data_IF_221775822683
#
_entry.id   IF_221775822683
#
_cell.length_a   1.000
_cell.length_b   1.000
_cell.length_c   1.000
_cell.angle_alpha   90.00
_cell.angle_beta   90.00
_cell.angle_gamma   90.00
#
_symmetry.space_group_name_H-M   'P 1'
#
loop_
_entity.id
_entity.type
_entity.pdbx_description
1 polymer ?
#
# COMPACT_ATOMS: atom_id res chain seq x y z
N UNK A 1 3.55 -18.73 1.40
CA UNK A 1 3.08 -17.78 2.43
C UNK A 1 3.21 -16.45 2.04
N UNK A 2 2.58 -15.10 2.22
CA UNK A 2 3.03 -13.90 2.66
C UNK A 2 3.49 -14.13 4.27
N UNK A 3 4.76 -13.42 4.74
CA UNK A 3 5.00 -13.20 5.67
C UNK A 3 4.14 -13.07 6.98
N UNK A 4 3.72 -13.44 8.14
CA UNK A 4 3.38 -13.68 9.12
C UNK A 4 3.78 -12.37 9.96
N UNK A 5 4.85 -11.71 9.81
CA UNK A 5 5.39 -10.68 10.09
C UNK A 5 4.71 -9.70 9.55
N UNK A 6 5.09 -9.94 8.41
CA UNK A 6 4.53 -8.98 7.36
C UNK A 6 2.67 -8.19 7.80
N UNK A 7 2.09 -9.09 7.96
CA UNK A 7 0.21 -9.19 8.05
C UNK A 7 0.37 -8.17 9.78
N UNK A 8 1.51 -9.10 10.73
CA UNK A 8 1.33 -8.69 12.07
C UNK A 8 1.50 -7.31 12.07
N UNK A 9 2.92 -6.21 11.48
CA UNK A 9 3.42 -5.23 11.25
C UNK A 9 2.43 -4.16 10.52
N UNK A 10 1.91 -4.56 9.23
CA UNK A 10 1.15 -3.79 8.62
C UNK A 10 -0.47 -3.36 9.92
N UNK A 11 -0.81 -4.50 10.47
CA UNK A 11 -2.02 -4.50 11.06
C UNK A 11 -1.52 -3.05 12.26
N UNK A 12 -0.43 -3.49 12.77
CA UNK A 12 -0.02 -2.28 14.02
C UNK A 12 0.44 -1.09 13.43
N UNK A 13 0.95 -0.70 11.92
CA UNK A 13 1.04 0.13 11.31
C UNK A 13 -0.48 1.05 11.49
N UNK A 14 -1.54 -0.09 10.88
CA UNK A 14 -2.89 0.77 10.65
C UNK A 14 -3.60 0.65 12.35
N UNK A 15 -3.28 0.25 13.13
CA UNK A 15 -3.70 0.62 14.59
C UNK A 15 -2.87 1.64 14.79
N UNK A 16 -1.88 2.19 14.70
CA UNK A 16 -1.10 3.37 14.99
C UNK A 16 -1.90 4.42 14.23
N UNK A 17 -1.86 4.73 12.85
CA UNK A 17 -2.45 5.58 12.38
C UNK A 17 -3.81 5.71 12.84
N UNK A 18 -4.36 5.10 13.18
CA UNK A 18 -6.21 5.22 13.84
C UNK A 18 -6.15 6.08 15.01
N UNK A 19 -5.32 5.68 15.60
CA UNK A 19 -4.48 6.09 17.24
C UNK A 19 -3.75 7.81 17.00
N UNK A 20 -3.11 7.88 16.23
CA UNK A 20 -3.03 9.60 15.52
C UNK A 20 -4.06 10.39 15.19
N UNK A 21 -5.25 9.66 14.53
CA UNK A 21 -6.11 9.97 14.02
C UNK A 21 -7.14 10.62 14.97
N UNK A 22 -7.30 9.72 16.09
CA UNK A 22 -8.61 9.89 16.81
C UNK A 22 -7.87 10.96 18.33
N UNK A 23 -6.34 10.80 18.24
CA UNK A 23 -5.94 10.91 19.56
C UNK A 23 -4.95 12.70 19.23
N UNK A 24 -4.40 12.65 18.15
CA UNK A 24 -3.46 14.02 17.93
C UNK A 24 -4.52 14.56 17.13
N UNK A 25 -4.94 14.28 15.66
CA UNK A 25 -5.52 15.36 14.51
C UNK A 25 -6.52 15.57 14.97
N UNK A 26 -7.89 15.03 15.79
CA UNK A 26 -8.84 15.48 16.48
C UNK A 26 -8.80 16.90 17.37
N UNK A 27 -7.41 16.17 18.12
CA UNK A 27 -7.09 17.04 19.41
C UNK A 27 -6.63 18.74 18.49
N UNK A 28 -5.67 18.62 17.42
CA UNK A 28 -5.23 19.68 16.89
C UNK A 28 -6.80 20.55 16.11
N UNK A 29 -7.12 19.81 15.44
CA UNK A 29 -8.34 20.77 14.86
C UNK A 29 -9.29 21.29 15.94
N UNK A 30 -9.41 20.97 16.88
CA UNK A 30 -10.01 21.33 18.10
C UNK A 30 -9.46 22.66 18.53
N UNK A 31 -7.78 22.77 18.50
CA UNK A 31 -7.46 24.10 18.72
C UNK A 31 -7.30 24.84 17.50
N UNK A 32 -7.49 24.34 16.53
CA UNK A 32 -7.91 25.22 15.36
C UNK A 32 -9.28 26.15 15.04
N UNK A 33 -9.86 25.44 15.58
CA UNK A 33 -11.55 25.69 15.66
C UNK A 33 -11.79 27.14 16.89
N UNK A 34 -10.69 26.61 18.00
CA UNK A 34 -10.64 27.44 19.26
C UNK A 34 -10.37 28.45 18.83
N UNK A 35 -8.64 28.68 18.43
CA UNK A 35 -8.04 29.71 18.07
C UNK A 35 -9.26 30.74 16.69
N UNK A 36 -9.93 30.34 15.96
CA UNK A 36 -10.72 31.03 14.83
C UNK A 36 -11.58 31.66 15.99
N UNK A 37 -12.18 30.63 16.41
CA UNK A 37 -13.03 31.74 17.26
C UNK A 37 -12.54 32.95 18.63
N UNK A 38 -11.41 32.35 19.04
CA UNK A 38 -10.74 33.31 19.27
C UNK A 38 -10.63 34.59 19.03
N UNK A 39 -9.94 34.68 17.90
CA UNK A 39 -9.14 35.35 16.85
C UNK A 39 -10.49 36.53 16.64
N UNK A 40 -11.71 35.83 16.26
CA UNK A 40 -13.02 36.63 16.17
C UNK A 40 -13.31 37.33 17.75
N UNK A 41 -12.97 36.79 18.68
CA UNK A 41 -13.52 37.33 20.10
C UNK A 41 -12.68 38.93 20.42
N UNK A 42 -11.03 39.01 20.04
CA UNK A 42 -10.67 40.13 20.17
C UNK A 42 -10.44 40.41 19.35
N UNK A 43 -11.23 40.93 18.30
CA UNK A 43 -11.00 42.13 17.58
C UNK A 43 -10.53 43.13 17.20
N UNK A 44 -10.62 44.02 18.71
CA UNK A 44 -9.71 44.96 18.78
C UNK A 44 -8.73 44.81 19.60
N UNK A 45 -8.23 43.72 19.93
CA UNK A 45 -7.07 43.43 20.87
C UNK A 45 -5.85 43.15 19.58
N UNK A 46 -5.36 43.81 18.46
CA UNK A 46 -3.84 43.48 18.10
C UNK A 46 -3.21 42.45 18.72
N UNK A 47 -3.04 42.53 19.86
CA UNK A 47 -1.37 41.31 20.39
C UNK A 47 -2.50 40.06 20.71
N UNK A 48 -3.38 40.35 21.04
CA UNK A 48 -4.05 38.82 21.46
C UNK A 48 -4.21 38.88 20.32
N UNK A 49 -4.73 39.33 18.94
CA UNK A 49 -4.96 38.22 17.70
C UNK A 49 -3.47 37.93 16.97
N UNK A 50 -2.14 38.89 17.31
CA UNK A 50 -0.91 38.62 17.09
C UNK A 50 -0.48 36.82 17.45
N UNK A 51 -0.58 36.72 18.98
CA UNK A 51 -0.62 35.34 19.77
C UNK A 51 -1.98 34.26 18.83
N UNK A 52 -2.74 34.33 19.28
CA UNK A 52 -3.60 33.17 18.27
C UNK A 52 -3.12 33.00 17.38
N UNK A 53 -2.87 33.82 15.80
CA UNK A 53 -2.55 33.61 15.07
C UNK A 53 -0.96 33.02 14.81
N UNK A 54 -0.33 33.07 15.54
CA UNK A 54 0.82 31.86 15.82
C UNK A 54 0.46 31.09 16.12
N UNK A 55 -0.11 30.85 16.91
CA UNK A 55 -0.15 29.74 17.99
C UNK A 55 -1.52 29.06 16.57
N UNK A 56 -2.19 29.09 15.85
CA UNK A 56 -3.18 28.95 14.76
C UNK A 56 -2.02 28.48 13.40
N UNK A 57 -1.02 29.19 13.58
CA UNK A 57 0.07 28.58 12.26
C UNK A 57 0.74 27.39 12.71
N UNK A 58 1.51 27.49 14.05
CA UNK A 58 2.31 26.44 14.96
C UNK A 58 1.09 25.34 14.52
N UNK A 59 -0.32 25.20 15.24
CA UNK A 59 -1.43 24.21 15.61
C UNK A 59 -1.10 23.59 13.60
N UNK A 60 -1.28 24.53 12.94
CA UNK A 60 -1.53 23.84 11.44
C UNK A 60 -0.32 23.67 10.79
N UNK A 61 1.09 23.80 11.28
CA UNK A 61 2.18 23.30 10.87
C UNK A 61 1.90 21.61 11.45
N UNK A 62 1.88 21.06 12.69
CA UNK A 62 1.76 20.34 13.32
C UNK A 62 0.93 19.49 12.72
N UNK A 63 -0.34 19.98 12.51
CA UNK A 63 -1.34 19.32 11.91
C UNK A 63 -0.69 18.60 10.33
N UNK A 64 -0.34 18.86 10.07
CA UNK A 64 0.25 18.52 8.35
C UNK A 64 1.28 17.41 9.01
N UNK A 65 2.57 17.72 9.68
CA UNK A 65 3.32 16.78 10.29
C UNK A 65 2.76 15.63 10.45
N UNK A 66 1.56 15.49 11.64
CA UNK A 66 1.38 14.72 12.12
C UNK A 66 0.36 13.61 10.69
N UNK A 67 -0.29 14.37 9.84
CA UNK A 67 -1.01 14.07 8.63
C UNK A 67 -0.01 13.43 7.67
N UNK A 68 1.27 13.92 7.41
CA UNK A 68 2.55 13.55 6.72
C UNK A 68 2.78 11.87 7.25
N UNK A 69 2.91 11.90 8.61
CA UNK A 69 3.49 11.06 9.29
C UNK A 69 2.27 9.58 9.53
N UNK A 70 0.78 10.34 9.48
CA UNK A 70 0.06 9.13 9.16
C UNK A 70 -0.01 8.61 8.28
N UNK A 71 0.23 9.34 6.91
CA UNK A 71 0.21 9.12 5.94
C UNK A 71 1.46 8.18 5.56
N UNK A 72 2.61 8.16 5.74
CA UNK A 72 3.57 7.32 6.13
C UNK A 72 3.64 5.58 6.35
N UNK A 73 2.69 6.24 8.13
CA UNK A 73 2.32 4.56 8.75
C UNK A 73 1.19 3.93 8.40
N UNK A 74 0.47 4.94 7.13
CA UNK A 74 -0.45 3.63 6.73
C UNK A 74 -1.27 4.41 5.53
N UNK A 75 -1.24 3.64 4.10
CA UNK A 75 -1.78 4.41 3.46
C UNK A 75 -2.81 4.01 2.81
N UNK A 76 -4.17 4.70 3.38
CA UNK A 76 -5.49 4.65 3.45
C UNK A 76 -6.12 4.79 1.66
N UNK A 77 -5.20 5.59 1.18
CA UNK A 77 -5.54 5.69 -0.05
C UNK A 77 -6.04 4.63 -0.90
N UNK A 78 -4.94 3.72 -0.44
CA UNK A 78 -5.01 2.75 -1.07
C UNK A 78 -6.08 1.71 -0.93
N UNK A 79 -6.41 1.85 -0.26
CA UNK A 79 -8.43 1.49 -0.07
C UNK A 79 -9.32 1.76 -0.90
N UNK A 80 -9.13 3.54 -0.84
CA UNK A 80 -10.15 3.75 -1.61
C UNK A 80 -10.24 3.74 -3.23
N UNK A 81 -9.17 4.18 -3.59
CA UNK A 81 -8.28 4.86 -5.27
C UNK A 81 -7.51 3.75 -5.45
N UNK A 82 -6.97 3.02 -5.16
CA UNK A 82 -5.74 2.49 -5.51
C UNK A 82 -4.32 2.68 -5.31
N UNK A 83 -3.78 1.78 -5.92
CA UNK A 83 -1.91 2.04 -6.11
C UNK A 83 -1.58 3.14 -7.00
N UNK A 84 -2.40 3.47 -7.68
CA UNK A 84 -2.01 4.87 -8.91
C UNK A 84 -1.91 5.61 -7.91
N UNK A 85 -2.76 6.34 -7.56
CA UNK A 85 -3.42 7.33 -6.44
C UNK A 85 -2.52 7.23 -5.26
N UNK A 86 -1.94 6.17 -5.20
CA UNK A 86 -1.31 5.93 -3.89
C UNK A 86 0.37 6.49 -3.80
N UNK A 87 0.31 5.88 -5.22
CA UNK A 87 2.18 6.66 -5.97
C UNK A 87 2.18 7.83 -6.37
N UNK A 88 1.15 8.47 -6.49
CA UNK A 88 1.15 9.56 -7.20
C UNK A 88 1.09 10.75 -5.43
N UNK A 89 0.11 10.10 -4.24
CA UNK A 89 0.69 10.97 -2.90
C UNK A 89 1.81 10.64 -2.22
N UNK A 90 2.42 9.05 -2.68
CA UNK A 90 3.57 9.21 -1.95
C UNK A 90 4.69 10.52 -2.85
N UNK A 91 4.80 10.53 -4.06
CA UNK A 91 5.87 11.05 -4.89
C UNK A 91 5.32 12.95 -4.51
N UNK A 92 4.15 13.26 -4.46
CA UNK A 92 4.03 14.47 -3.35
C UNK A 92 4.45 14.83 -2.11
N UNK A 93 4.02 13.87 -1.51
CA UNK A 93 4.69 13.60 -0.11
C UNK A 93 6.19 13.66 0.19
N UNK A 94 7.03 12.89 -0.60
CA UNK A 94 8.41 13.05 -0.56
C UNK A 94 9.23 14.50 -0.85
N UNK A 95 8.84 14.71 -2.46
CA UNK A 95 8.75 16.15 -2.72
C UNK A 95 8.85 16.98 -1.49
N UNK A 96 8.05 17.06 -0.77
CA UNK A 96 7.61 17.82 0.03
C UNK A 96 8.73 18.04 1.29
N UNK A 97 8.52 16.75 1.79
CA UNK A 97 9.59 16.28 3.12
C UNK A 97 11.25 16.36 2.60
N UNK A 98 11.59 15.76 1.97
CA UNK A 98 13.37 15.43 1.50
C UNK A 98 13.41 16.50 -0.12
N UNK A 99 12.94 16.47 -1.02
CA UNK A 99 12.84 17.30 -2.03
C UNK A 99 13.46 16.43 -3.15
N UNK A 100 13.06 15.22 -2.91
CA UNK A 100 13.31 14.45 -4.09
C UNK A 100 12.22 14.05 -5.19
N UNK A 101 12.73 14.44 -6.36
CA UNK A 101 11.70 14.33 -7.47
C UNK A 101 11.43 12.60 -7.71
N UNK A 102 10.02 12.55 -7.70
CA UNK A 102 9.65 11.07 -7.61
C UNK A 102 8.74 11.55 -9.14
N UNK A 103 9.09 10.55 -9.97
CA UNK A 103 8.64 10.62 -11.63
C UNK A 103 7.61 9.31 -11.63
N UNK A 104 6.45 9.13 -11.38
CA UNK A 104 5.66 7.75 -11.38
C UNK A 104 4.87 7.55 -13.04
N UNK A 105 5.34 6.38 -13.50
CA UNK A 105 4.51 5.95 -14.71
C UNK A 105 3.83 5.06 -14.54
N UNK A 106 2.63 4.68 -14.94
CA UNK A 106 1.74 3.46 -15.04
C UNK A 106 1.82 3.26 -16.86
N UNK A 107 1.84 2.15 -16.69
CA UNK A 107 1.93 1.80 -18.21
C UNK A 107 0.19 1.13 -18.08
N UNK A 108 -0.31 1.40 -20.00
CA UNK A 108 -1.57 0.53 -20.16
C UNK A 108 -1.79 -1.50 -20.11
N UNK A 109 -2.30 -1.33 -18.78
CA UNK A 109 -2.78 -2.46 -18.71
C UNK A 109 -3.65 -2.79 -17.47
N UNK A 110 -4.44 -3.93 -17.17
CA UNK A 110 -5.94 -3.71 -16.45
C UNK A 110 -6.08 -4.89 -15.88
N UNK A 111 -4.73 -5.57 -15.69
CA UNK A 111 -4.70 -6.54 -14.34
C UNK A 111 -4.73 -5.94 -13.09
N UNK A 112 -6.25 -6.86 -12.15
CA UNK A 112 -6.79 -6.44 -11.12
C UNK A 112 -5.50 -6.62 -10.10
N UNK A 113 -4.48 -6.07 -9.54
CA UNK A 113 -3.59 -6.75 -8.54
C UNK A 113 -4.62 -6.59 -7.35
N UNK A 114 -4.24 -8.10 -6.85
CA UNK A 114 -4.95 -8.13 -5.25
C UNK A 114 -4.24 -7.55 -3.96
N UNK A 115 -4.88 -6.77 -3.25
CA UNK A 115 -4.82 -6.47 -2.36
C UNK A 115 -3.29 -6.11 -1.52
N UNK A 116 -3.17 -7.65 -1.00
CA UNK A 116 -2.31 -7.62 -0.50
C UNK A 116 -0.83 -7.69 -1.40
N UNK A 117 -0.53 -7.55 -2.47
CA UNK A 117 0.00 -7.30 -3.69
C UNK A 117 0.38 -5.62 -3.65
N UNK A 118 -0.63 -5.07 -4.07
CA UNK A 118 -0.61 -3.67 -4.08
C UNK A 118 0.08 -3.24 -2.59
N UNK A 119 -0.33 -3.52 -1.61
CA UNK A 119 0.06 -3.21 -0.06
C UNK A 119 1.69 -3.47 -0.29
N UNK A 120 2.31 -4.62 -0.49
CA UNK A 120 3.41 -5.18 -0.72
C UNK A 120 4.47 -4.10 -1.21
N UNK A 121 4.10 -3.68 -2.71
CA UNK A 121 4.61 -2.95 -3.50
C UNK A 121 4.49 -1.50 -3.30
N UNK A 122 3.61 -1.38 -2.65
CA UNK A 122 3.57 0.20 -1.80
C UNK A 122 4.49 0.11 -1.01
N UNK A 123 4.69 -0.72 -0.21
CA UNK A 123 5.76 -0.57 0.99
C UNK A 123 6.99 -1.03 0.20
N UNK A 124 7.86 -1.74 -0.22
CA UNK A 124 8.58 -1.88 -1.24
C UNK A 124 9.20 -0.61 -1.60
N UNK A 125 8.60 0.47 -3.05
CA UNK A 125 8.52 1.63 -3.33
C UNK A 125 8.91 2.34 -1.91
N UNK A 126 7.84 2.41 -0.90
CA UNK A 126 8.33 3.53 0.37
C UNK A 126 9.35 3.23 0.84
N UNK A 127 9.67 2.15 1.06
CA UNK A 127 11.41 1.95 1.77
C UNK A 127 12.57 2.11 0.70
N UNK A 128 12.11 2.18 -0.53
CA UNK A 128 13.04 2.02 -1.40
C UNK A 128 13.66 3.75 -1.42
N UNK A 129 12.46 4.73 -1.73
CA UNK A 129 12.94 5.82 -1.37
C UNK A 129 13.39 6.37 -0.17
N UNK A 130 12.69 6.08 0.63
CA UNK A 130 12.60 6.25 2.10
C UNK A 130 14.72 6.08 2.48
N UNK A 131 14.80 4.75 2.40
CA UNK A 131 16.49 4.45 1.78
C UNK A 131 17.70 5.73 0.72
N UNK A 132 17.03 6.08 -0.19
CA UNK A 132 17.61 7.34 -1.03
C UNK A 132 17.21 8.65 -0.11
N UNK A 133 16.44 8.84 0.46
CA UNK A 133 16.21 10.30 1.24
C UNK A 133 17.49 10.12 2.33
N UNK A 134 17.58 9.37 2.61
CA UNK A 134 19.01 9.35 3.61
C UNK A 134 19.81 10.30 3.34
N UNK A 135 20.68 10.05 1.66
CA UNK A 135 22.11 10.26 1.53
C UNK A 135 21.46 11.51 0.45
N UNK A 136 20.88 12.49 0.03
CA UNK A 136 21.08 13.58 -0.81
C UNK A 136 19.61 14.06 -0.91
N UNK A 137 19.88 15.69 -1.07
CA UNK A 137 18.85 16.70 -1.66
C UNK A 137 19.40 16.84 -3.01
N UNK A 138 18.17 16.78 -3.70
CA UNK A 138 18.05 16.67 -5.10
C UNK A 138 18.33 16.08 -6.21
N UNK A 139 18.13 14.34 -5.64
CA UNK A 139 17.97 12.98 -6.30
C UNK A 139 16.76 13.15 -7.71
N UNK A 140 16.35 12.09 -8.50
CA UNK A 140 15.56 12.15 -9.48
C UNK A 140 15.54 10.45 -8.76
N UNK A 141 13.98 10.22 -8.90
CA UNK A 141 13.96 8.66 -8.72
C UNK A 141 12.63 8.77 -9.97
N UNK A 142 12.86 7.56 -10.64
CA UNK A 142 11.86 7.12 -12.03
C UNK A 142 11.17 5.68 -11.36
N UNK A 143 9.87 5.69 -11.03
CA UNK A 143 8.57 4.63 -11.03
C UNK A 143 7.81 4.11 -12.33
N UNK A 144 7.77 2.85 -12.57
CA UNK A 144 7.62 2.56 -13.77
C UNK A 144 6.68 1.46 -12.76
N UNK A 145 5.44 0.98 -13.32
CA UNK A 145 4.73 -0.07 -12.75
C UNK A 145 3.98 -0.09 -13.95
N UNK A 146 3.89 -1.32 -14.55
CA UNK A 146 3.38 -2.34 -15.63
C UNK A 146 2.33 -3.00 -15.18
N UNK A 147 0.98 -3.22 -16.33
CA UNK A 147 0.05 -4.00 -15.51
C UNK A 147 -0.19 -4.94 -16.98
N UNK A 148 -0.11 -6.30 -16.94
CA UNK A 148 -0.06 -6.82 -18.27
C UNK A 148 -0.69 -8.65 -17.86
N UNK A 149 -0.96 -9.28 -19.16
CA UNK A 149 -0.94 -10.71 -18.74
C UNK A 149 -0.60 -11.35 -18.41
N UNK A 150 0.94 -11.09 -18.69
CA UNK A 150 1.84 -12.01 -17.97
C UNK A 150 2.01 -11.92 -16.36
N UNK A 151 1.33 -10.51 -15.71
CA UNK A 151 1.67 -10.00 -14.32
C UNK A 151 2.29 -8.46 -14.05
N UNK A 152 2.92 -8.52 -13.00
CA UNK A 152 3.33 -7.22 -12.93
C UNK A 152 4.63 -6.60 -12.99
N UNK A 153 5.12 -5.99 -13.87
CA UNK A 153 5.91 -5.43 -13.36
C UNK A 153 6.62 -4.29 -13.18
N UNK A 154 7.48 -3.89 -12.05
CA UNK A 154 7.85 -2.35 -11.26
C UNK A 154 9.10 -2.62 -11.77
N UNK A 155 9.48 -1.07 -12.17
CA UNK A 155 11.11 -0.55 -12.39
C UNK A 155 10.91 0.29 -11.49
N UNK A 156 12.22 0.38 -11.02
CA UNK A 156 12.78 1.77 -9.61
C UNK A 156 14.12 1.67 -10.40
N UNK A 157 14.21 3.26 -10.56
CA UNK A 157 15.84 3.60 -10.73
C UNK A 157 15.74 5.09 -10.27
N UNK A 158 16.86 5.05 -9.48
CA UNK A 158 17.21 6.18 -8.87
C UNK A 158 18.77 7.04 -9.46
N UNK A 159 19.51 7.79 -9.65
CA UNK A 159 20.62 8.22 -10.05
C UNK A 159 21.55 9.02 -9.40
N UNK A 160 21.07 8.71 -7.93
CA UNK A 160 22.35 8.47 -7.06
C UNK A 160 23.13 7.57 -5.89
N UNK A 161 22.71 6.27 -5.94
CA UNK A 161 22.15 5.76 -5.11
C UNK A 161 24.12 4.99 -4.87
N UNK A 162 24.57 5.43 -4.14
CA UNK A 162 26.00 4.79 -3.85
C UNK A 162 26.03 3.16 -3.30
N UNK A 163 24.99 3.18 -2.34
CA UNK A 163 25.21 1.42 -1.78
C UNK A 163 23.73 1.57 -1.10
N UNK A 164 22.88 0.72 -2.12
CA UNK A 164 21.38 0.40 -1.39
C UNK A 164 21.94 -0.81 -0.45
N UNK A 165 21.21 -0.59 0.97
CA UNK A 165 20.84 -1.80 1.92
C UNK A 165 19.50 -1.75 1.55
N UNK A 166 19.69 -3.49 1.88
CA UNK A 166 18.05 -4.60 1.29
C UNK A 166 17.54 -4.79 2.60
N UNK A 167 18.50 -4.87 3.75
CA UNK A 167 18.33 -5.21 5.22
C UNK A 167 16.83 -4.30 5.49
N UNK A 168 16.64 -3.68 5.45
CA UNK A 168 15.38 -2.28 5.93
C UNK A 168 14.18 -3.08 5.25
N UNK A 169 14.66 -3.56 3.80
CA UNK A 169 13.47 -4.12 3.12
C UNK A 169 12.66 -5.90 3.11
N UNK A 170 13.77 -6.50 3.82
CA UNK A 170 13.97 -7.87 3.75
C UNK A 170 12.32 -8.56 4.23
N UNK A 171 11.80 -8.00 4.72
CA UNK A 171 10.28 -8.47 4.84
C UNK A 171 9.34 -8.44 4.08
N UNK A 172 9.24 -7.19 3.23
CA UNK A 172 9.13 -6.32 1.76
C UNK A 172 9.22 -7.16 0.75
N UNK A 173 10.81 -7.72 0.50
CA UNK A 173 11.23 -8.72 -0.24
C UNK A 173 10.66 -10.26 -0.26
N UNK A 174 11.05 -10.58 0.83
CA UNK A 174 10.68 -11.51 1.43
C UNK A 174 8.99 -12.36 0.96
N UNK A 175 7.90 -11.38 0.96
CA UNK A 175 6.40 -11.63 1.12
C UNK A 175 6.27 -11.53 -0.15
N UNK A 176 6.88 -10.51 -0.84
CA UNK A 176 6.49 -10.58 -2.59
C UNK A 176 7.89 -11.52 -3.46
N UNK A 177 8.68 -12.43 -2.76
CA UNK A 177 8.87 -13.55 -3.69
C UNK A 177 7.98 -14.28 -3.18
N UNK A 178 7.75 -14.59 -1.65
CA UNK A 178 6.49 -15.34 -1.49
C UNK A 178 5.42 -15.42 -2.44
N UNK A 179 4.87 -14.29 -3.22
CA UNK A 179 3.99 -14.60 -3.82
C UNK A 179 4.26 -14.85 -5.83
N UNK A 180 5.58 -15.15 -5.82
CA UNK A 180 6.16 -15.62 -7.01
C UNK A 180 6.85 -14.32 -7.72
N UNK A 181 7.00 -13.14 -6.83
CA UNK A 181 8.15 -12.17 -7.53
C UNK A 181 9.38 -12.06 -7.70
N UNK A 182 10.16 -12.02 -8.56
CA UNK A 182 11.26 -12.00 -8.90
C UNK A 182 11.99 -10.48 -9.22
N UNK A 183 12.84 -10.46 -8.39
CA UNK A 183 13.47 -9.29 -8.15
C UNK A 183 15.02 -9.37 -8.87
N UNK A 184 15.47 -8.46 -9.82
CA UNK A 184 16.71 -8.27 -10.19
C UNK A 184 16.91 -6.69 -9.93
N UNK A 185 18.44 -6.29 -9.60
CA UNK A 185 19.37 -5.51 -8.59
C UNK A 185 20.27 -5.34 -9.70
N UNK A 186 20.11 -4.26 -10.17
CA UNK A 186 21.75 -3.46 -11.18
C UNK A 186 22.00 -2.53 -10.19
N UNK A 187 22.99 -2.07 -9.96
CA UNK A 187 24.19 -1.16 -8.99
C UNK A 187 25.35 -0.74 -9.67
N UNK A 188 25.44 0.82 -10.13
CA UNK A 188 26.25 1.21 -10.53
C UNK A 188 26.96 2.16 -10.05
N UNK A 189 27.84 2.68 -10.45
CA UNK A 189 28.65 4.33 -9.63
C UNK A 189 27.50 5.57 -9.68
N UNK A 190 26.64 5.40 -10.70
CA UNK A 190 25.89 6.84 -10.76
C UNK A 190 24.01 6.15 -10.57
N UNK A 191 23.89 5.02 -10.39
CA UNK A 191 22.63 4.94 -10.55
C UNK A 191 22.35 3.22 -9.76
N UNK A 192 21.36 3.21 -9.11
CA UNK A 192 20.29 2.04 -8.67
C UNK A 192 19.27 1.76 -9.57
N UNK A 193 19.12 0.45 -10.23
CA UNK A 193 17.78 0.03 -10.62
C UNK A 193 17.30 -1.25 -9.78
N UNK A 194 16.25 -1.17 -9.63
CA UNK A 194 15.66 -2.46 -9.22
C UNK A 194 14.81 -2.87 -9.97
N UNK A 195 13.95 -4.09 -10.84
CA UNK A 195 13.50 -4.63 -11.23
C UNK A 195 12.67 -5.67 -10.64
N UNK A 196 11.21 -5.68 -10.77
CA UNK A 196 10.41 -6.44 -10.26
C UNK A 196 9.41 -7.55 -11.20
N UNK A 197 9.17 -8.61 -11.10
CA UNK A 197 7.89 -9.10 -12.17
C UNK A 197 7.37 -9.80 -10.90
N UNK A 198 6.56 -10.31 -10.70
CA UNK A 198 5.40 -11.14 -10.17
C UNK A 198 4.30 -11.49 -11.03
N UNK A 199 4.32 -12.82 -11.54
CA UNK A 199 3.76 -13.31 -12.50
C UNK A 199 2.38 -13.05 -12.46
N UNK A 200 1.50 -13.27 -13.28
CA UNK A 200 -0.41 -13.23 -12.95
C UNK A 200 -0.66 -14.14 -12.41
N UNK A 201 -0.11 -15.05 -12.58
CA UNK A 201 -0.31 -16.64 -11.50
C UNK A 201 -0.39 -16.54 -10.42
N UNK A 202 0.32 -15.24 -9.39
CA UNK A 202 -0.23 -14.73 -7.91
C UNK A 202 -1.77 -14.03 -7.76
N UNK A 203 -2.16 -13.74 -9.10
CA UNK A 203 -3.84 -13.30 -9.09
C UNK A 203 -4.38 -14.87 -9.12
N UNK A 204 -5.26 -14.31 -8.20
CA UNK A 204 -6.75 -15.34 -8.79
C UNK A 204 -7.16 -15.33 -10.05
N UNK A 205 -7.48 -15.86 -10.56
CA UNK A 205 -8.06 -16.16 -11.93
C UNK A 205 -9.32 -15.88 -12.28
N UNK A 206 -10.37 -15.59 -12.92
CA UNK A 206 -12.05 -15.66 -13.05
C UNK A 206 -12.56 -16.81 -12.38
N UNK A 207 -12.14 -17.88 -12.86
CA UNK A 207 -12.41 -19.50 -12.51
C UNK A 207 -12.18 -19.33 -10.94
N UNK A 208 -11.16 -19.07 -10.17
CA UNK A 208 -10.85 -19.23 -9.04
C UNK A 208 -11.65 -18.21 -8.16
N UNK A 209 -11.86 -17.27 -8.69
CA UNK A 209 -12.67 -15.88 -8.30
C UNK A 209 -14.06 -16.82 -7.99
N UNK A 210 -14.39 -17.18 -8.80
CA UNK A 210 -15.70 -18.33 -8.92
C UNK A 210 -16.12 -19.29 -7.86
N UNK A 211 -15.21 -19.90 -7.61
CA UNK A 211 -14.94 -21.01 -6.90
C UNK A 211 -14.85 -20.34 -5.12
N UNK A 212 -13.87 -19.70 -5.03
CA UNK A 212 -13.97 -18.39 -3.86
C UNK A 212 -15.19 -18.02 -3.67
N UNK A 213 -15.95 -17.33 -4.73
CA UNK A 213 -17.19 -16.79 -4.13
C UNK A 213 -18.07 -17.87 -3.21
N UNK A 214 -18.21 -19.18 -4.32
CA UNK A 214 -19.46 -19.90 -4.05
C UNK A 214 -18.51 -20.90 -2.38
N UNK A 215 -17.02 -20.89 -2.09
CA UNK A 215 -16.57 -21.13 -0.86
C UNK A 215 -17.48 -19.99 0.02
N UNK A 216 -17.32 -19.04 0.20
CA UNK A 216 -17.62 -17.61 1.20
C UNK A 216 -19.29 -18.13 1.10
N UNK A 217 -19.99 -18.53 0.28
CA UNK A 217 -21.31 -18.73 0.48
C UNK A 217 -21.66 -19.83 0.88
N UNK A 218 -20.74 -20.42 1.85
CA UNK A 218 -20.79 -22.33 2.59
C UNK A 218 -20.78 -23.30 1.76
N UNK A 219 -20.54 -23.24 0.02
CA UNK A 219 -20.68 -24.32 -0.51
C UNK A 219 -20.03 -25.24 -0.28
N UNK A 220 -20.21 -27.01 -0.21
CA UNK A 220 -19.36 -28.04 -0.09
C UNK A 220 -18.25 -27.56 -1.51
N UNK A 221 -17.04 -28.72 -1.84
CA UNK A 221 -17.04 -28.92 -3.10
C UNK A 221 -17.29 -29.64 -3.87
N UNK A 222 -18.60 -30.33 -3.57
CA UNK A 222 -19.41 -31.37 -4.30
C UNK A 222 -20.32 -29.77 -4.59
N UNK A 223 -20.98 -29.45 -3.99
CA UNK A 223 -22.30 -28.48 -4.45
C UNK A 223 -21.58 -27.10 -5.34
N UNK A 224 -19.94 -27.17 -5.19
CA UNK A 224 -19.18 -26.00 -6.05
C UNK A 224 -19.27 -26.93 -7.87
N UNK A 225 -18.87 -27.81 -7.27
CA UNK A 225 -18.54 -28.95 -8.39
C UNK A 225 -19.82 -28.51 -9.72
N UNK A 226 -21.34 -28.92 -8.74
CA UNK A 226 -22.73 -28.88 -9.56
C UNK A 226 -22.80 -27.89 -10.13
N UNK A 227 -22.38 -26.51 -8.98
CA UNK A 227 -22.90 -25.52 -9.75
C UNK A 227 -22.26 -24.87 -11.07
N UNK A 228 -20.83 -25.35 -11.01
CA UNK A 228 -19.64 -24.98 -12.25
C UNK A 228 -19.48 -25.76 -13.09
N UNK A 229 -20.32 -27.17 -13.26
CA UNK A 229 -20.61 -27.78 -13.90
C UNK A 229 -18.94 -28.86 -14.49
N UNK A 230 -18.59 -29.13 -13.65
CA UNK A 230 -17.12 -29.18 -13.17
C UNK A 230 -16.82 -30.70 -12.15
N UNK A 231 -15.35 -31.43 -12.12
CA UNK A 231 -15.64 -31.92 -11.41
C UNK A 231 -15.26 -31.52 -9.96
N UNK A 232 -15.65 -32.29 -8.64
CA UNK A 232 -15.20 -32.30 -7.30
C UNK A 232 -13.32 -32.23 -7.17
N UNK A 233 -12.93 -32.90 -7.75
CA UNK A 233 -11.63 -32.68 -8.19
C UNK A 233 -10.77 -31.73 -8.84
N UNK A 234 -11.65 -31.03 -9.72
CA UNK A 234 -11.16 -29.85 -10.33
C UNK A 234 -11.73 -28.97 -9.36
N UNK A 235 -12.48 -29.02 -8.78
CA UNK A 235 -12.58 -27.79 -7.36
C UNK A 235 -11.73 -28.08 -6.07
N UNK A 236 -10.96 -29.28 -5.99
CA UNK A 236 -10.40 -29.44 -5.25
C UNK A 236 -8.80 -28.73 -5.71
N UNK A 237 -8.73 -28.39 -6.97
CA UNK A 237 -7.65 -27.95 -7.87
C UNK A 237 -7.25 -26.41 -7.62
N UNK A 238 -8.70 -26.44 -7.64
CA UNK A 238 -8.46 -24.95 -7.97
C UNK A 238 -8.53 -24.41 -6.46
N UNK A 239 -9.03 -24.86 -5.56
CA UNK A 239 -8.89 -24.45 -3.90
C UNK A 239 -7.40 -24.59 -3.53
N UNK A 240 -6.64 -25.54 -3.63
CA UNK A 240 -5.53 -25.40 -3.50
C UNK A 240 -4.33 -24.76 -4.58
N UNK A 241 -5.03 -24.33 -5.60
CA UNK A 241 -4.15 -23.21 -6.41
C UNK A 241 -5.03 -22.24 -5.70
N UNK A 242 -6.25 -21.26 -5.01
CA UNK A 242 -6.54 -20.47 -4.34
C UNK A 242 -5.89 -20.50 -2.81
N UNK A 243 -5.57 -21.61 -2.35
CA UNK A 243 -4.86 -21.73 -0.89
C UNK A 243 -3.46 -20.97 -1.44
N UNK A 244 -3.07 -21.40 -2.56
CA UNK A 244 -1.54 -21.27 -2.33
C UNK A 244 -1.00 -19.67 -2.54
N UNK A 245 -1.94 -19.15 -3.58
CA UNK A 245 -2.05 -17.63 -4.03
C UNK A 245 -2.54 -16.82 -2.82
N UNK A 246 -3.04 -16.74 -2.00
CA UNK A 246 -3.87 -16.46 -1.31
C UNK A 246 -3.43 -16.51 0.22
N UNK A 247 -2.01 -17.31 0.41
CA UNK A 247 -1.39 -17.97 1.49
C UNK A 247 -1.22 -18.53 2.82
N UNK A 248 -3.24 -19.32 2.58
CA UNK A 248 -3.62 -19.62 3.12
C UNK A 248 -3.66 -21.11 3.39
N UNK A 249 -3.45 -21.68 4.60
CA UNK A 249 -3.61 -23.05 4.77
C UNK A 249 -5.17 -24.08 4.69
N UNK A 250 -6.47 -23.03 5.18
CA UNK A 250 -7.32 -23.84 5.31
C UNK A 250 -8.72 -23.29 4.84
N UNK A 251 -9.71 -23.97 4.32
CA UNK A 251 -11.03 -23.21 3.98
C UNK A 251 -11.85 -21.76 4.66
N UNK A 252 -11.22 -22.46 6.11
CA UNK A 252 -11.87 -21.40 7.04
C UNK A 252 -11.15 -19.64 6.99
N UNK A 253 -9.31 -20.06 6.79
CA UNK A 253 -8.86 -19.01 6.46
C UNK A 253 -8.90 -18.71 5.46
N UNK A 254 -8.98 -19.42 4.30
CA UNK A 254 -9.63 -18.76 2.84
C UNK A 254 -11.14 -17.78 2.87
N UNK A 255 -11.89 -18.28 3.58
CA UNK A 255 -12.96 -17.24 3.84
C UNK A 255 -13.30 -16.24 4.52
N UNK A 256 -12.05 -16.12 5.68
CA UNK A 256 -11.68 -15.07 6.47
C UNK A 256 -11.04 -13.68 5.80
N UNK A 257 -9.73 -14.57 4.97
CA UNK A 257 -8.83 -13.57 4.27
C UNK A 257 -9.65 -12.97 2.85
N UNK A 258 -10.49 -13.60 2.30
CA UNK A 258 -11.62 -13.20 1.19
C UNK A 258 -12.28 -12.31 1.99
N UNK A 259 -13.09 -12.15 2.91
CA UNK A 259 -14.05 -10.76 3.73
C UNK A 259 -13.00 -9.99 3.90
N UNK A 260 -11.92 -10.03 5.01
CA UNK A 260 -11.55 -9.23 5.86
C UNK A 260 -10.84 -8.15 3.97
N UNK A 261 -10.08 -8.75 3.37
CA UNK A 261 -9.91 -8.49 2.36
C UNK A 261 -10.50 -7.73 0.76
N UNK A 262 -12.15 -7.99 1.30
CA UNK A 262 -13.00 -7.56 -0.08
C UNK A 262 -12.85 -8.04 -1.32
N UNK A 263 -12.33 -9.16 -1.84
CA UNK A 263 -12.17 -9.67 -2.54
C UNK A 263 -13.63 -10.09 -3.94
N UNK A 264 -14.72 -9.92 -2.72
CA UNK A 264 -15.87 -10.51 -3.92
C UNK A 264 -16.68 -9.90 -3.83
N UNK A 265 -16.18 -8.56 -3.90
CA UNK A 265 -17.18 -7.28 -4.34
C UNK A 265 -16.71 -7.04 -5.42
N UNK A 266 -15.82 -7.26 -6.32
CA UNK A 266 -15.28 -6.61 -7.54
C UNK A 266 -15.62 -7.93 -8.44
N UNK A 267 -16.86 -7.88 -9.40
CA UNK A 267 -16.74 -9.22 -10.29
C UNK A 267 -16.21 -8.39 -11.30
N UNK A 268 -14.88 -8.93 -11.94
CA UNK A 268 -13.98 -8.59 -13.21
C UNK A 268 -14.85 -9.33 -14.62
N UNK A 269 -16.07 -8.13 -14.74
CA UNK A 269 -16.77 -8.48 -16.34
C UNK A 269 -15.55 -8.54 -17.46
#
# INVERSE_FOLDING_TARGET
>A
MPDPIFEALEQERQRLARLLEREVIESLQLMLAQAGVYEQTFVDNAQARLVISVLGKLTRDLLQQVRDLEASLHPAILDDVGLEAAFQTLAVQVRRTSGIQVQVVFGRGRLPLDRPVQIGLYRLVQGLIDGAGSEGHGSQVWLQLETGTEGVRVLYRDDRLITFNREPLRTEISTLEGWGGVFFWEQSADQFEMRLLIPARAALTPTEYRVLRLLVEGLSNKQIAVSMSISPRTVNFHLDNIYAKLGVNSRTEAVIFALNNHLLQRDPR
#
